data_IF_740529597325
#
_entry.id   IF_740529597325
#
_cell.length_a   1.000
_cell.length_b   1.000
_cell.length_c   1.000
_cell.angle_alpha   90.00
_cell.angle_beta   90.00
_cell.angle_gamma   90.00
#
_symmetry.space_group_name_H-M   'P 1'
#
loop_
_entity.id
_entity.type
_entity.pdbx_description
1 polymer ?
#
# COMPACT_ATOMS: atom_id res chain seq x y z
N UNK A 1 -11.30 -3.27 25.69
CA UNK A 1 -11.97 -1.90 24.77
C UNK A 1 -12.18 -2.82 23.95
N UNK A 2 -13.38 -2.72 23.18
CA UNK A 2 -14.32 -3.40 22.29
C UNK A 2 -14.20 -2.22 20.90
N UNK A 3 -13.76 -2.49 19.90
CA UNK A 3 -14.04 -1.61 18.37
C UNK A 3 -14.59 -2.90 17.43
N UNK A 4 -15.89 -1.86 16.87
CA UNK A 4 -16.56 -2.21 16.04
C UNK A 4 -16.73 -1.67 14.87
N UNK A 5 -16.81 -1.68 13.51
CA UNK A 5 -16.48 -1.32 12.29
C UNK A 5 -18.21 -1.69 11.36
N UNK A 6 -18.75 -1.19 11.02
CA UNK A 6 -20.10 -1.71 9.52
C UNK A 6 -19.32 -1.57 8.63
N UNK A 7 -19.21 -2.32 7.73
CA UNK A 7 -18.64 -2.50 6.60
C UNK A 7 -19.87 -3.72 6.24
N UNK A 8 -21.01 -3.45 5.14
CA UNK A 8 -21.25 -4.49 4.21
C UNK A 8 -20.51 -5.90 3.68
N UNK A 9 -19.68 -5.62 3.14
CA UNK A 9 -18.92 -6.59 2.71
C UNK A 9 -17.61 -7.44 3.19
N UNK A 10 -17.40 -7.41 4.70
CA UNK A 10 -16.75 -7.69 4.93
C UNK A 10 -17.47 -8.43 6.54
N UNK A 11 -16.51 -9.97 7.31
CA UNK A 11 -17.08 -10.29 8.37
C UNK A 11 -16.56 -9.04 9.37
N UNK A 12 -17.37 -8.40 10.02
CA UNK A 12 -17.33 -7.42 11.03
C UNK A 12 -16.39 -7.56 12.21
N UNK A 13 -15.20 -7.47 12.33
CA UNK A 13 -14.24 -7.84 13.43
C UNK A 13 -14.70 -6.99 14.58
N UNK A 14 -14.71 -7.86 16.05
CA UNK A 14 -14.71 -7.09 17.63
C UNK A 14 -13.66 -7.25 18.17
N UNK A 15 -13.12 -6.02 18.11
CA UNK A 15 -11.60 -5.75 18.78
C UNK A 15 -11.77 -5.97 20.19
N UNK A 16 -11.60 -6.65 20.57
CA UNK A 16 -11.23 -6.75 22.27
C UNK A 16 -10.00 -6.46 22.32
N UNK A 17 -9.23 -5.90 23.07
CA UNK A 17 -8.22 -4.97 23.69
C UNK A 17 -8.49 -5.22 24.99
N UNK A 18 -7.27 -6.27 26.15
CA UNK A 18 -7.71 -6.63 27.69
C UNK A 18 -6.22 -6.72 27.65
N UNK A 19 -5.69 -6.65 28.93
CA UNK A 19 -4.22 -6.70 29.48
C UNK A 19 -4.04 -8.28 30.01
N UNK A 20 -5.20 -9.05 29.99
CA UNK A 20 -5.47 -10.35 30.06
C UNK A 20 -6.11 -11.07 29.43
N UNK A 21 -6.22 -12.62 29.26
CA UNK A 21 -7.32 -13.18 28.59
C UNK A 21 -8.45 -13.28 28.90
N UNK A 22 -9.06 -13.29 28.04
CA UNK A 22 -10.84 -13.12 28.04
C UNK A 22 -11.20 -14.72 28.34
N UNK A 23 -11.87 -15.06 29.65
CA UNK A 23 -13.04 -16.48 29.53
C UNK A 23 -13.71 -16.24 28.17
N UNK A 24 -14.02 -17.40 28.24
CA UNK A 24 -15.46 -17.66 27.00
C UNK A 24 -16.77 -17.29 27.39
N UNK A 25 -17.14 -17.18 28.56
CA UNK A 25 -18.07 -16.27 28.97
C UNK A 25 -17.98 -14.98 29.19
N UNK A 26 -17.03 -14.03 29.20
CA UNK A 26 -16.50 -12.66 29.00
C UNK A 26 -16.63 -12.14 27.44
N UNK A 27 -16.02 -13.09 26.53
CA UNK A 27 -15.87 -12.86 24.85
C UNK A 27 -17.73 -12.87 24.74
N UNK A 28 -19.04 -13.53 25.00
CA UNK A 28 -20.07 -14.20 25.17
C UNK A 28 -21.00 -12.90 25.36
N UNK A 29 -20.33 -12.00 26.39
CA UNK A 29 -21.20 -10.91 26.95
C UNK A 29 -20.41 -9.65 26.04
N UNK A 30 -19.23 -9.87 25.61
CA UNK A 30 -18.77 -8.66 24.95
C UNK A 30 -20.01 -8.81 23.60
N UNK A 31 -19.84 -9.81 23.08
CA UNK A 31 -20.60 -10.10 22.01
C UNK A 31 -22.06 -9.71 22.10
N UNK A 32 -22.82 -10.42 22.89
CA UNK A 32 -24.18 -10.04 23.85
C UNK A 32 -24.45 -8.36 23.64
N UNK A 33 -23.40 -7.52 24.41
CA UNK A 33 -23.62 -6.14 24.54
C UNK A 33 -23.08 -5.40 23.20
N UNK A 34 -22.24 -5.31 21.80
CA UNK A 34 -22.60 -5.48 20.81
C UNK A 34 -23.93 -5.37 20.32
N UNK A 35 -24.54 -6.99 20.20
CA UNK A 35 -25.29 -6.64 19.27
C UNK A 35 -26.82 -5.98 19.47
N UNK A 36 -26.63 -5.78 21.13
CA UNK A 36 -27.79 -4.88 21.98
C UNK A 36 -27.77 -3.11 21.48
N UNK A 37 -26.88 -3.34 21.24
CA UNK A 37 -26.09 -1.21 20.75
C UNK A 37 -26.28 -1.24 19.10
N UNK A 38 -26.47 -2.56 18.55
CA UNK A 38 -26.20 -2.78 17.29
C UNK A 38 -27.05 -3.77 16.29
N UNK A 39 -28.35 -2.91 16.65
CA UNK A 39 -29.81 -3.74 16.20
C UNK A 39 -29.45 -4.79 14.57
N UNK A 40 -28.73 -3.83 13.80
CA UNK A 40 -28.63 -4.28 12.70
C UNK A 40 -27.81 -5.76 12.24
N UNK A 41 -27.01 -5.85 13.50
CA UNK A 41 -26.15 -6.62 12.89
C UNK A 41 -26.72 -8.25 13.64
N UNK A 42 -26.40 -8.91 13.14
CA UNK A 42 -26.66 -10.32 13.94
C UNK A 42 -25.20 -10.88 14.88
N UNK A 43 -25.09 -12.03 15.83
CA UNK A 43 -24.37 -12.28 16.68
C UNK A 43 -23.37 -12.82 15.57
N UNK A 44 -24.13 -13.91 15.00
CA UNK A 44 -23.11 -14.80 13.78
C UNK A 44 -22.16 -14.19 12.67
N UNK A 45 -22.86 -12.83 12.69
CA UNK A 45 -21.70 -11.68 11.97
C UNK A 45 -20.74 -11.25 12.28
N UNK A 46 -20.39 -11.52 13.59
CA UNK A 46 -19.35 -10.88 14.69
C UNK A 46 -18.39 -11.35 14.98
N UNK A 47 -17.56 -11.26 15.09
CA UNK A 47 -16.07 -11.76 15.02
C UNK A 47 -15.39 -11.30 16.32
N UNK A 48 -14.48 -11.78 17.37
CA UNK A 48 -14.16 -11.19 18.40
C UNK A 48 -12.55 -11.42 17.97
N UNK A 49 -11.84 -10.86 18.23
CA UNK A 49 -10.24 -10.85 17.85
C UNK A 49 -9.85 -10.47 19.20
N UNK A 50 -9.34 -11.21 20.17
CA UNK A 50 -8.43 -10.86 21.09
C UNK A 50 -7.72 -10.54 21.16
N UNK A 51 -6.96 -9.23 21.76
CA UNK A 51 -5.39 -9.40 21.42
C UNK A 51 -5.05 -8.89 23.25
N UNK A 52 -4.03 -9.85 23.70
CA UNK A 52 -3.55 -9.63 25.12
C UNK A 52 -2.09 -9.12 25.41
N UNK A 53 -2.60 -8.40 25.81
CA UNK A 53 -0.82 -7.85 26.43
C UNK A 53 0.17 -8.82 26.70
N UNK A 54 1.51 -8.58 26.25
CA UNK A 54 2.49 -9.63 26.53
C UNK A 54 2.94 -10.22 27.79
N UNK A 55 2.14 -10.13 28.84
CA UNK A 55 2.10 -10.96 30.37
C UNK A 55 1.41 -12.09 30.09
N UNK A 56 2.22 -13.55 31.04
CA UNK A 56 1.50 -14.85 31.15
C UNK A 56 0.91 -14.24 32.42
N UNK A 57 -0.29 -13.89 31.92
CA UNK A 57 -1.12 -13.79 33.65
C UNK A 57 -2.45 -14.59 33.42
N UNK A 58 -2.92 -15.25 34.69
CA UNK A 58 -4.33 -15.60 34.50
C UNK A 58 -5.35 -14.94 33.67
N UNK A 59 -6.09 -16.30 33.06
CA UNK A 59 -7.21 -15.65 32.19
C UNK A 59 -8.28 -14.79 33.15
N UNK A 60 -8.75 -13.65 32.74
CA UNK A 60 -9.66 -13.18 33.10
C UNK A 60 -11.38 -13.48 33.33
N UNK A 61 -11.42 -14.29 34.48
CA UNK A 61 -12.76 -14.71 34.78
C UNK A 61 -13.64 -13.60 35.63
N UNK A 62 -14.69 -14.00 35.29
CA UNK A 62 -15.84 -13.25 36.06
C UNK A 62 -17.26 -12.64 34.91
N UNK A 63 -18.18 -11.96 35.58
CA UNK A 63 -19.07 -10.61 34.64
C UNK A 63 -18.39 -9.52 34.74
N UNK A 64 -18.68 -8.65 33.38
CA UNK A 64 -18.69 -7.24 33.67
C UNK A 64 -20.04 -6.87 34.07
N UNK A 65 -19.85 -6.25 35.43
CA UNK A 65 -20.79 -5.68 35.92
C UNK A 65 -21.63 -3.75 35.14
N UNK A 66 -20.46 -3.28 34.84
CA UNK A 66 -20.56 -1.53 34.29
C UNK A 66 -20.00 -1.39 32.73
N UNK A 67 -20.62 -1.17 31.96
CA UNK A 67 -20.05 -0.81 30.86
C UNK A 67 -20.18 0.29 30.16
N UNK A 68 -19.61 1.45 29.44
CA UNK A 68 -19.68 2.57 29.01
C UNK A 68 -19.79 2.82 27.14
N UNK A 69 -21.05 2.46 26.60
CA UNK A 69 -20.80 2.78 25.13
C UNK A 69 -20.92 3.64 24.44
N UNK A 70 -20.12 4.05 23.83
CA UNK A 70 -19.58 5.26 22.81
C UNK A 70 -19.47 5.03 21.68
N UNK A 71 -20.26 6.13 20.86
CA UNK A 71 -20.57 5.85 19.30
C UNK A 71 -19.58 7.05 19.17
N UNK A 72 -18.33 6.43 18.42
CA UNK A 72 -17.02 6.62 17.32
C UNK A 72 -17.22 7.94 16.45
N UNK A 73 -18.29 7.09 15.15
CA UNK A 73 -18.24 7.90 14.14
C UNK A 73 -20.16 7.02 13.94
N UNK A 74 -20.49 8.05 12.96
CA UNK A 74 -22.22 7.54 12.14
C UNK A 74 -22.05 7.86 11.23
N UNK A 75 -21.56 7.02 10.02
CA UNK A 75 -21.78 7.21 8.41
C UNK A 75 -22.96 6.91 7.61
N UNK A 76 -22.90 6.82 6.85
CA UNK A 76 -24.25 6.40 5.82
C UNK A 76 -23.76 4.71 5.23
N UNK A 77 -22.56 4.19 6.24
CA UNK A 77 -22.29 3.21 6.03
C UNK A 77 -22.04 2.51 7.08
N UNK A 78 -22.42 2.51 8.20
CA UNK A 78 -22.18 2.06 9.59
C UNK A 78 -21.43 3.09 10.86
N UNK A 79 -21.49 2.34 11.67
CA UNK A 79 -21.18 2.95 12.96
C UNK A 79 -19.93 2.50 13.72
N UNK A 80 -19.32 3.07 13.89
CA UNK A 80 -17.93 2.75 14.93
C UNK A 80 -18.59 3.32 16.46
N UNK A 81 -18.14 1.66 17.13
CA UNK A 81 -18.45 1.46 18.76
C UNK A 81 -17.61 1.43 19.60
N UNK A 82 -17.34 2.29 19.92
CA UNK A 82 -16.19 1.59 21.56
C UNK A 82 -17.25 1.45 23.05
N UNK A 83 -16.69 0.36 23.39
CA UNK A 83 -17.48 -0.54 24.55
C UNK A 83 -16.11 -0.30 25.23
N UNK A 84 -16.38 0.31 26.93
CA UNK A 84 -15.17 0.30 27.94
C UNK A 84 -15.74 -0.53 29.05
N UNK A 85 -15.90 -1.69 29.79
CA UNK A 85 -16.25 -2.13 30.32
C UNK A 85 -15.35 -2.33 31.81
N UNK A 86 -15.83 -2.80 33.06
CA UNK A 86 -15.02 -2.94 34.29
C UNK A 86 -15.68 -3.81 35.06
N UNK A 87 -14.66 -4.42 35.43
CA UNK A 87 -15.34 -5.71 36.20
C UNK A 87 -15.66 -5.34 37.55
N UNK A 88 -15.54 -4.65 38.28
CA UNK A 88 -16.60 -4.08 39.57
C UNK A 88 -17.56 -3.42 39.63
N UNK A 89 -18.08 -3.59 40.45
CA UNK A 89 -19.43 -3.26 41.21
C UNK A 89 -19.63 -1.94 41.00
N UNK A 90 -18.67 -1.05 40.26
CA UNK A 90 -18.28 0.48 40.64
C UNK A 90 -18.98 1.52 39.36
N UNK A 91 -20.07 2.17 39.07
CA UNK A 91 -20.08 3.19 37.72
C UNK A 91 -18.81 3.59 37.82
N UNK A 92 -18.74 4.06 36.77
CA UNK A 92 -17.92 4.92 36.16
C UNK A 92 -18.16 6.39 36.62
N UNK A 93 -16.92 7.23 37.23
CA UNK A 93 -17.11 8.46 37.96
C UNK A 93 -17.25 9.54 36.64
N UNK A 94 -17.70 10.82 36.72
CA UNK A 94 -17.86 11.84 35.50
C UNK A 94 -16.52 11.74 35.02
N UNK A 95 -15.60 11.98 35.92
CA UNK A 95 -14.07 12.17 35.22
C UNK A 95 -13.74 10.96 34.31
N UNK A 96 -13.47 9.86 34.72
CA UNK A 96 -13.59 8.80 34.14
C UNK A 96 -14.44 8.68 32.99
N UNK A 97 -15.51 9.07 33.24
CA UNK A 97 -16.75 9.31 31.81
C UNK A 97 -15.79 9.97 30.48
N UNK A 98 -15.41 11.25 30.90
CA UNK A 98 -15.29 12.31 30.59
C UNK A 98 -13.61 12.08 29.65
N UNK A 99 -12.73 11.52 30.42
CA UNK A 99 -11.87 10.92 29.53
C UNK A 99 -11.71 9.79 28.46
N UNK A 100 -12.85 8.99 28.97
CA UNK A 100 -13.07 8.09 27.71
C UNK A 100 -14.21 8.66 26.98
N UNK A 101 -14.90 9.86 26.70
CA UNK A 101 -15.28 10.52 26.10
C UNK A 101 -14.37 11.09 24.97
N UNK A 102 -13.21 12.12 25.64
CA UNK A 102 -12.62 12.30 25.36
C UNK A 102 -11.31 11.36 24.32
N UNK A 103 -10.77 9.79 24.79
CA UNK A 103 -10.36 9.59 23.78
C UNK A 103 -11.29 8.59 22.54
N UNK A 104 -12.43 8.92 23.33
CA UNK A 104 -13.35 8.64 22.09
C UNK A 104 -13.08 9.34 20.86
N UNK A 105 -13.38 10.48 20.93
CA UNK A 105 -13.71 11.18 20.08
C UNK A 105 -12.27 11.30 19.49
N UNK A 106 -11.33 11.33 19.99
CA UNK A 106 -9.71 11.21 19.31
C UNK A 106 -9.58 10.07 18.54
N UNK A 107 -10.24 9.18 18.96
CA UNK A 107 -9.66 7.64 18.26
C UNK A 107 -11.09 7.83 16.88
N UNK A 108 -12.02 8.19 17.01
CA UNK A 108 -13.15 8.11 16.11
C UNK A 108 -12.41 9.23 15.11
N UNK A 109 -11.76 9.79 15.40
CA UNK A 109 -11.44 11.08 13.65
C UNK A 109 -9.88 10.17 13.67
N UNK A 110 -8.90 9.40 14.05
CA UNK A 110 -7.99 8.50 13.39
C UNK A 110 -8.77 7.86 12.34
N UNK A 111 -9.65 7.21 13.43
CA UNK A 111 -10.48 5.82 12.27
C UNK A 111 -11.29 6.70 10.55
N UNK A 112 -11.97 7.48 11.10
CA UNK A 112 -12.45 8.57 10.06
C UNK A 112 -11.23 8.75 9.33
N UNK A 113 -10.03 9.33 9.26
CA UNK A 113 -8.72 9.14 9.04
C UNK A 113 -8.07 8.47 8.09
N UNK A 114 -7.90 7.45 8.79
CA UNK A 114 -7.28 6.18 8.10
C UNK A 114 -8.12 5.62 7.24
N UNK A 115 -9.55 5.04 7.36
CA UNK A 115 -10.43 5.10 6.37
C UNK A 115 -10.78 5.68 5.24
N UNK A 116 -10.61 7.05 5.26
CA UNK A 116 -10.59 8.22 4.43
C UNK A 116 -9.53 7.46 3.25
N UNK A 117 -8.28 7.45 4.12
CA UNK A 117 -7.11 7.34 3.28
C UNK A 117 -6.85 5.98 2.47
N UNK A 118 -7.47 4.89 3.26
CA UNK A 118 -7.78 3.71 2.58
C UNK A 118 -8.86 3.57 1.34
N UNK A 119 -9.76 4.18 1.31
CA UNK A 119 -10.78 4.34 0.17
C UNK A 119 -9.99 5.30 -0.85
N UNK A 120 -9.23 6.31 -0.33
CA UNK A 120 -8.19 7.15 -1.65
C UNK A 120 -7.61 6.27 -2.26
N UNK A 121 -6.51 5.69 -1.80
CA UNK A 121 -6.15 4.46 -1.93
C UNK A 121 -6.80 3.46 -3.40
N UNK A 122 -7.69 2.52 -3.23
CA UNK A 122 -8.62 2.30 -3.44
C UNK A 122 -8.55 2.98 -4.87
N UNK A 123 -9.39 3.84 -4.51
CA UNK A 123 -9.82 4.79 -5.84
C UNK A 123 -8.70 5.06 -6.93
N UNK A 124 -7.33 5.55 -6.22
CA UNK A 124 -6.28 5.69 -6.76
C UNK A 124 -6.13 4.42 -7.72
N UNK A 125 -5.94 2.93 -7.21
CA UNK A 125 -5.79 2.01 -7.61
C UNK A 125 -6.65 1.56 -8.97
N UNK A 126 -7.92 1.39 -8.75
CA UNK A 126 -9.31 1.44 -9.24
C UNK A 126 -8.86 1.90 -10.72
N UNK A 127 -8.47 3.32 -10.56
CA UNK A 127 -8.50 4.19 -12.03
C UNK A 127 -7.00 3.94 -12.49
N UNK A 128 -6.41 3.92 -11.94
CA UNK A 128 -4.96 3.46 -12.51
C UNK A 128 -5.16 1.99 -13.06
N UNK A 129 -5.97 1.12 -12.95
CA UNK A 129 -6.39 -0.33 -13.70
C UNK A 129 -7.08 -0.03 -14.67
N UNK A 130 -8.24 1.15 -14.27
CA UNK A 130 -8.99 1.01 -15.81
C UNK A 130 -8.24 1.93 -17.23
N UNK A 131 -7.36 2.68 -16.10
CA UNK A 131 -6.45 3.80 -17.51
C UNK A 131 -5.49 2.76 -18.49
N UNK A 132 -5.00 1.30 -17.75
CA UNK A 132 -4.60 0.65 -18.35
C UNK A 132 -5.05 -0.78 -18.44
N UNK A 133 -6.20 -1.04 -18.58
CA UNK A 133 -7.17 -2.07 -19.26
C UNK A 133 -8.17 -1.01 -20.23
N UNK A 134 -7.84 0.14 -20.56
CA UNK A 134 -8.10 1.03 -21.58
C UNK A 134 -7.09 0.90 -22.88
N UNK A 135 -5.85 0.48 -22.24
CA UNK A 135 -4.43 0.68 -23.21
C UNK A 135 -4.50 -0.71 -23.72
N UNK A 136 -5.61 -1.75 -23.51
CA UNK A 136 -5.00 -3.41 -24.01
C UNK A 136 -5.43 -3.35 -25.26
N UNK A 137 -6.14 -2.46 -26.04
CA UNK A 137 -6.64 -2.23 -27.70
C UNK A 137 -5.54 -1.64 -28.29
N UNK A 138 -4.34 -1.00 -27.55
CA UNK A 138 -3.25 -0.16 -28.38
C UNK A 138 -2.01 -0.90 -27.97
N UNK A 139 -1.97 -1.04 -26.74
CA UNK A 139 -0.50 -1.77 -26.03
C UNK A 139 -0.99 -2.81 -25.27
N UNK A 140 -1.18 -4.02 -25.51
CA UNK A 140 -1.26 -5.38 -25.20
C UNK A 140 -0.15 -5.99 -23.83
N UNK A 141 0.59 -5.54 -23.67
CA UNK A 141 2.04 -5.27 -22.98
C UNK A 141 2.39 -4.89 -22.26
N UNK A 142 1.50 -3.70 -21.94
CA UNK A 142 1.67 -2.50 -21.07
C UNK A 142 1.12 -3.16 -19.63
N UNK A 143 -0.44 -3.16 -19.57
CA UNK A 143 -1.02 -3.95 -18.50
C UNK A 143 -0.14 -5.19 -17.54
N UNK A 144 0.21 -5.94 -18.49
CA UNK A 144 0.96 -6.86 -17.25
C UNK A 144 2.00 -6.46 -16.56
N UNK A 145 2.88 -5.61 -17.57
CA UNK A 145 3.95 -5.33 -17.55
C UNK A 145 3.88 -4.20 -16.10
N UNK A 146 3.29 -3.30 -16.14
CA UNK A 146 2.83 -2.19 -15.33
C UNK A 146 2.67 -3.19 -14.04
N UNK A 147 1.72 -4.01 -13.56
CA UNK A 147 1.10 -4.71 -12.84
C UNK A 147 2.36 -5.39 -12.04
N UNK A 148 3.25 -6.19 -12.80
CA UNK A 148 4.32 -6.65 -12.55
C UNK A 148 5.75 -6.06 -11.94
N UNK A 149 5.77 -4.47 -12.28
CA UNK A 149 6.53 -3.71 -12.07
C UNK A 149 6.10 -3.52 -10.38
N UNK A 150 4.95 -3.13 -10.79
CA UNK A 150 4.10 -2.54 -9.37
C UNK A 150 4.46 -3.54 -8.10
N UNK A 151 4.14 -4.88 -8.35
CA UNK A 151 4.37 -5.78 -6.98
C UNK A 151 5.83 -6.23 -6.74
N UNK A 152 6.63 -5.86 -7.32
CA UNK A 152 7.92 -5.96 -7.33
C UNK A 152 8.82 -4.62 -6.36
N UNK A 153 8.19 -3.77 -7.22
CA UNK A 153 8.15 -1.96 -6.54
C UNK A 153 7.85 -1.94 -5.11
N UNK A 154 6.68 -2.34 -4.39
CA UNK A 154 5.58 -2.15 -3.28
C UNK A 154 7.07 -3.63 -2.64
N UNK A 155 7.41 -4.86 -2.63
CA UNK A 155 8.01 -5.26 -2.11
C UNK A 155 9.12 -4.79 -1.59
N UNK A 156 9.96 -4.43 -2.91
CA UNK A 156 11.33 -3.63 -2.75
C UNK A 156 11.35 -2.26 -1.59
N UNK A 157 10.40 -1.56 -1.78
CA UNK A 157 10.08 -0.59 -0.94
C UNK A 157 9.82 -0.84 0.60
N UNK A 158 9.14 -2.15 0.65
CA UNK A 158 9.10 -2.59 2.17
C UNK A 158 9.97 -3.23 2.59
N UNK A 159 11.23 -3.56 1.87
CA UNK A 159 12.27 -4.18 2.19
C UNK A 159 13.78 -3.43 2.41
N UNK A 160 13.11 -1.87 2.04
CA UNK A 160 13.70 -0.78 2.24
C UNK A 160 13.65 -0.09 3.24
N UNK A 161 12.44 -0.30 4.04
CA UNK A 161 11.34 0.03 5.18
C UNK A 161 11.10 1.52 5.04
N UNK A 162 10.39 1.43 3.83
CA UNK A 162 9.50 2.56 3.89
C UNK A 162 8.96 2.36 4.13
N UNK A 163 8.30 4.45 4.31
CA UNK A 163 6.58 4.35 5.10
C UNK A 163 5.66 3.94 4.59
N UNK A 164 4.47 3.71 4.81
CA UNK A 164 3.40 2.97 4.54
C UNK A 164 2.90 4.06 3.08
N UNK A 165 3.21 5.05 3.58
CA UNK A 165 2.84 6.24 2.46
C UNK A 165 3.81 6.00 1.54
N UNK A 166 5.10 6.27 1.49
CA UNK A 166 6.17 5.34 0.37
C UNK A 166 5.85 4.52 -0.24
N UNK A 167 5.82 3.23 0.31
CA UNK A 167 5.00 1.98 -0.19
C UNK A 167 4.05 2.25 -0.84
N UNK A 168 2.66 3.03 -1.15
CA UNK A 168 1.85 3.14 -1.62
C UNK A 168 1.69 4.20 -3.17
N UNK A 169 3.20 5.56 -2.90
CA UNK A 169 3.39 6.30 -3.71
C UNK A 169 4.53 5.70 -4.58
N UNK A 170 5.02 4.37 -4.66
CA UNK A 170 5.65 3.99 -5.38
C UNK A 170 5.01 2.92 -5.97
N UNK A 171 4.02 2.26 -5.67
CA UNK A 171 3.22 1.28 -5.74
C UNK A 171 2.38 1.98 -6.97
N UNK A 172 1.77 3.09 -6.74
CA UNK A 172 1.11 4.26 -7.70
C UNK A 172 1.85 4.16 -8.77
N UNK A 173 3.22 4.62 -8.51
CA UNK A 173 4.07 5.53 -9.63
C UNK A 173 4.20 4.46 -10.51
N UNK A 174 4.64 3.01 -9.32
CA UNK A 174 4.68 1.93 -10.56
C UNK A 174 3.78 1.23 -11.49
N UNK A 175 2.79 1.50 -11.25
CA UNK A 175 1.50 1.18 -12.25
C UNK A 175 1.75 2.28 -13.18
N UNK A 176 1.48 3.46 -13.24
CA UNK A 176 1.64 4.22 -13.86
C UNK A 176 3.15 4.92 -14.65
N UNK A 177 4.04 4.20 -14.82
CA UNK A 177 4.98 4.84 -14.84
C UNK A 177 5.47 5.12 -16.13
N UNK A 178 4.72 4.33 -17.40
CA UNK A 178 4.97 4.33 -18.43
C UNK A 178 3.39 4.58 -19.30
N UNK A 179 2.74 5.32 -18.31
CA UNK A 179 1.30 5.67 -19.48
C UNK A 179 1.41 6.93 -20.12
N UNK A 180 2.63 7.39 -20.38
CA UNK A 180 2.94 8.53 -21.08
C UNK A 180 2.90 7.41 -22.75
N UNK A 181 3.37 6.43 -22.56
CA UNK A 181 3.74 5.81 -23.48
C UNK A 181 1.95 5.87 -24.70
N UNK A 182 1.20 5.85 -23.94
CA UNK A 182 -0.35 5.74 -24.30
C UNK A 182 -0.37 7.45 -25.76
N UNK A 183 0.01 8.28 -25.33
CA UNK A 183 0.21 9.04 -26.07
C UNK A 183 1.00 9.28 -27.77
N UNK A 184 2.02 8.31 -27.66
CA UNK A 184 3.06 7.73 -28.63
C UNK A 184 1.87 6.93 -29.51
N UNK A 185 2.15 7.20 -31.12
CA UNK A 185 1.65 6.22 -32.20
C UNK A 185 1.51 4.39 -32.05
N UNK A 186 0.95 3.95 -31.72
CA UNK A 186 0.84 2.67 -31.66
C UNK A 186 2.13 1.72 -32.31
N UNK A 187 2.16 2.25 -33.69
CA UNK A 187 2.59 1.76 -34.79
C UNK A 187 4.40 1.66 -34.28
N UNK A 188 4.66 3.07 -33.61
CA UNK A 188 5.93 3.34 -33.94
C UNK A 188 6.59 2.26 -32.10
N UNK A 189 5.94 2.07 -31.29
CA UNK A 189 5.88 0.88 -30.30
C UNK A 189 6.05 -0.14 -30.61
N UNK A 190 5.33 -0.88 -31.70
CA UNK A 190 5.92 -2.09 -31.90
C UNK A 190 7.01 -2.50 -33.29
N UNK A 191 7.57 -1.33 -33.33
CA UNK A 191 9.13 -1.23 -34.43
C UNK A 191 10.15 -1.92 -33.75
N UNK A 192 10.76 -2.65 -34.53
CA UNK A 192 11.98 -3.53 -33.96
C UNK A 192 13.46 -2.33 -34.18
N UNK A 193 12.81 -1.48 -34.52
CA UNK A 193 14.41 -0.80 -34.98
C UNK A 193 13.94 0.98 -34.78
N UNK A 194 13.91 1.71 -34.33
CA UNK A 194 13.70 3.30 -33.97
C UNK A 194 14.67 4.21 -34.68
N UNK A 195 14.19 4.97 -35.44
CA UNK A 195 15.14 5.65 -35.96
C UNK A 195 15.12 6.96 -34.83
N UNK A 196 16.44 7.80 -34.87
CA UNK A 196 16.81 8.71 -33.80
C UNK A 196 15.38 9.64 -33.30
N UNK A 197 15.17 9.93 -34.41
CA UNK A 197 13.68 11.08 -33.97
C UNK A 197 12.50 10.05 -33.23
N UNK A 198 12.31 9.02 -33.57
CA UNK A 198 11.24 8.10 -33.02
C UNK A 198 11.89 7.79 -31.47
N UNK A 199 13.03 7.42 -31.74
CA UNK A 199 13.96 6.92 -30.11
C UNK A 199 13.67 8.68 -28.73
N UNK A 200 13.85 9.61 -29.71
CA UNK A 200 13.78 11.00 -28.87
C UNK A 200 12.01 10.90 -28.33
N UNK A 201 11.32 10.63 -29.44
CA UNK A 201 10.47 10.43 -29.08
C UNK A 201 9.73 9.50 -27.84
N UNK A 202 9.80 8.13 -27.88
CA UNK A 202 9.78 7.53 -27.00
C UNK A 202 10.44 7.78 -25.36
N UNK A 203 11.60 8.19 -25.61
CA UNK A 203 12.59 8.79 -24.52
C UNK A 203 11.45 10.06 -23.93
N UNK A 204 10.62 10.76 -24.79
CA UNK A 204 10.18 11.29 -23.61
C UNK A 204 8.57 11.09 -22.99
N UNK A 205 8.66 10.06 -22.93
CA UNK A 205 7.24 9.20 -22.37
C UNK A 205 7.22 9.38 -20.76
N UNK A 206 8.56 9.53 -19.74
CA UNK A 206 8.04 10.29 -18.77
C UNK A 206 7.10 11.24 -18.65
N UNK A 207 7.96 12.45 -19.77
CA UNK A 207 7.54 13.96 -19.42
C UNK A 207 6.09 14.02 -19.73
N UNK A 208 5.88 13.15 -20.73
CA UNK A 208 3.89 12.83 -21.11
C UNK A 208 3.27 12.37 -20.07
N UNK A 209 3.55 11.27 -19.19
CA UNK A 209 2.99 10.83 -18.49
C UNK A 209 2.85 12.30 -17.03
N UNK A 210 4.05 12.75 -17.09
CA UNK A 210 3.68 13.80 -16.16
C UNK A 210 3.06 14.83 -16.37
N UNK A 211 2.77 15.38 -17.74
CA UNK A 211 1.78 15.70 -18.01
C UNK A 211 0.28 15.35 -18.36
N UNK A 212 0.16 14.38 -18.25
CA UNK A 212 -1.19 13.81 -18.57
C UNK A 212 -1.83 13.40 -16.93
N UNK A 213 -0.66 12.79 -16.22
CA UNK A 213 -1.13 13.44 -14.82
C UNK A 213 -1.09 13.97 -14.01
N UNK A 214 -0.70 15.37 -14.37
CA UNK A 214 -0.91 17.23 -13.55
C UNK A 214 -2.03 17.72 -13.17
N UNK A 215 -3.19 16.91 -13.41
CA UNK A 215 -4.57 17.76 -12.87
C UNK A 215 -4.80 16.26 -11.86
N UNK A 216 -4.57 15.14 -11.67
CA UNK A 216 -4.90 14.49 -10.82
C UNK A 216 -4.09 14.80 -9.66
N UNK A 217 -4.52 15.24 -8.41
CA UNK A 217 -4.25 15.77 -6.72
C UNK A 217 -3.80 13.76 -6.30
N UNK A 218 -2.04 13.43 -6.20
CA UNK A 218 -1.60 12.72 -5.48
C UNK A 218 -1.71 13.35 -3.99
N UNK A 219 -1.92 12.61 -2.92
CA UNK A 219 -1.11 12.59 -1.64
C UNK A 219 0.07 12.42 -1.74
N UNK A 220 1.08 11.82 -2.50
CA UNK A 220 2.18 11.94 -2.64
C UNK A 220 2.98 12.46 -4.00
N UNK A 221 4.58 12.61 -4.43
CA UNK A 221 5.08 13.08 -5.58
C UNK A 221 4.73 12.14 -6.35
N UNK A 222 3.64 11.22 -6.68
CA UNK A 222 3.93 10.24 -7.37
C UNK A 222 4.41 10.76 -8.96
N UNK A 223 3.61 12.12 -9.21
CA UNK A 223 4.00 12.52 -10.74
C UNK A 223 5.53 12.72 -11.10
N UNK A 224 6.26 13.10 -9.80
CA UNK A 224 7.37 13.52 -9.83
C UNK A 224 8.34 11.53 -9.51
N UNK A 225 7.74 10.49 -9.21
CA UNK A 225 8.79 9.38 -9.17
C UNK A 225 8.31 9.24 -10.75
N UNK A 226 7.09 8.97 -11.53
CA UNK A 226 6.95 8.81 -12.60
C UNK A 226 7.77 9.63 -13.41
N UNK A 227 7.95 10.81 -13.73
CA UNK A 227 8.80 11.66 -14.52
C UNK A 227 10.57 11.36 -14.34
N UNK A 228 11.00 11.05 -13.73
CA UNK A 228 12.40 10.49 -13.44
C UNK A 228 12.67 9.03 -12.97
N UNK A 229 12.06 7.76 -13.44
CA UNK A 229 12.28 6.53 -13.68
C UNK A 229 13.47 6.34 -14.45
N UNK A 230 13.99 7.02 -15.48
CA UNK A 230 14.52 7.11 -16.34
C UNK A 230 16.24 7.48 -16.10
N UNK A 231 16.18 8.23 -14.92
CA UNK A 231 17.25 8.75 -13.89
C UNK A 231 18.12 7.88 -13.83
N UNK A 232 19.62 8.19 -13.78
CA UNK A 232 20.44 7.72 -13.21
C UNK A 232 21.27 7.85 -12.10
N UNK A 233 21.86 7.06 -11.40
CA UNK A 233 22.83 7.42 -10.47
C UNK A 233 23.75 8.29 -10.68
N UNK A 234 24.20 8.38 -11.66
CA UNK A 234 25.27 9.28 -12.18
C UNK A 234 25.23 10.32 -12.74
N UNK A 235 23.73 10.56 -12.60
CA UNK A 235 23.47 11.88 -13.91
C UNK A 235 23.24 11.76 -15.00
N UNK A 236 23.83 10.66 -15.91
CA UNK A 236 23.36 10.57 -16.89
C UNK A 236 22.04 9.93 -17.36
N UNK A 237 21.21 9.68 -16.82
CA UNK A 237 20.03 9.68 -17.43
C UNK A 237 19.03 10.99 -17.58
N UNK A 238 17.72 10.93 -17.63
CA UNK A 238 16.80 12.01 -18.00
C UNK A 238 15.71 11.74 -17.78
N UNK A 239 14.96 13.14 -17.14
CA UNK A 239 14.90 14.18 -18.19
C UNK A 239 15.62 14.93 -17.84
N UNK A 240 16.34 15.54 -16.33
CA UNK A 240 16.53 16.65 -15.54
C UNK A 240 18.04 16.40 -15.27
N UNK A 241 18.44 15.07 -15.60
CA UNK A 241 19.83 14.81 -15.03
C UNK A 241 20.41 14.79 -13.57
N UNK A 242 19.06 14.30 -12.61
CA UNK A 242 19.20 13.92 -11.46
C UNK A 242 20.49 13.01 -10.86
N UNK A 243 21.19 13.09 -9.47
CA UNK A 243 21.73 12.33 -9.30
C UNK A 243 21.72 11.99 -7.83
N UNK A 244 22.11 11.11 -7.69
CA UNK A 244 22.33 10.17 -6.11
C UNK A 244 20.93 10.54 -5.45
N UNK A 245 21.20 10.68 -4.27
CA UNK A 245 19.61 11.04 -3.42
C UNK A 245 18.90 12.01 -3.83
N UNK A 246 19.11 12.82 -4.84
CA UNK A 246 18.33 14.09 -5.38
C UNK A 246 17.66 13.07 -6.41
N UNK A 247 17.57 11.82 -6.77
CA UNK A 247 16.34 11.20 -7.91
C UNK A 247 15.43 10.69 -6.47
N UNK A 248 13.99 10.71 -6.83
CA UNK A 248 12.85 10.03 -6.14
C UNK A 248 13.17 8.78 -5.93
N UNK A 249 12.78 8.49 -4.13
CA UNK A 249 13.04 6.66 -4.19
C UNK A 249 12.55 5.89 -4.97
N UNK A 250 11.40 6.43 -5.55
CA UNK A 250 10.54 5.53 -6.00
C UNK A 250 10.80 5.32 -7.70
N UNK A 251 11.27 6.16 -7.96
CA UNK A 251 11.42 6.36 -9.71
C UNK A 251 13.42 5.43 -9.74
N UNK A 252 14.24 5.34 -8.33
CA UNK A 252 15.40 4.44 -8.07
C UNK A 252 14.98 3.12 -8.27
N UNK A 253 13.89 2.81 -7.43
CA UNK A 253 13.38 1.77 -7.63
C UNK A 253 13.03 1.30 -8.73
N UNK A 254 11.73 2.06 -9.28
CA UNK A 254 10.90 1.34 -10.88
C UNK A 254 12.11 1.26 -11.78
N UNK A 255 12.95 2.19 -12.07
CA UNK A 255 14.16 2.23 -12.91
C UNK A 255 14.75 1.13 -12.83
N UNK A 256 15.44 0.11 -11.70
CA UNK A 256 15.98 -1.22 -11.38
C UNK A 256 15.19 -1.87 -11.92
N UNK A 257 14.07 -2.43 -11.20
CA UNK A 257 13.11 -3.40 -11.81
C UNK A 257 12.89 -2.92 -13.19
N UNK A 258 12.73 -2.17 -13.75
CA UNK A 258 12.78 -2.37 -15.22
C UNK A 258 13.48 -2.97 -15.86
N UNK A 259 14.79 -2.09 -15.55
CA UNK A 259 16.00 -2.78 -15.71
C UNK A 259 16.05 -4.35 -15.93
N UNK A 260 16.04 -4.93 -14.88
CA UNK A 260 15.51 -6.53 -14.28
C UNK A 260 14.58 -7.12 -15.30
N UNK A 261 13.55 -6.44 -15.51
CA UNK A 261 12.25 -7.06 -16.03
C UNK A 261 13.15 -7.12 -17.64
N UNK A 262 13.60 -6.07 -18.33
CA UNK A 262 13.70 -5.69 -19.66
C UNK A 262 15.21 -7.53 -19.77
N UNK A 263 16.17 -7.37 -18.97
CA UNK A 263 16.91 -8.22 -18.79
C UNK A 263 16.74 -9.61 -19.07
N UNK A 264 15.64 -10.17 -18.22
CA UNK A 264 15.09 -11.42 -18.08
C UNK A 264 14.40 -11.95 -19.23
N UNK A 265 13.21 -10.60 -19.58
CA UNK A 265 11.67 -11.51 -20.41
C UNK A 265 12.78 -11.13 -22.00
N UNK A 266 13.74 -10.69 -21.92
CA UNK A 266 14.74 -10.62 -23.51
C UNK A 266 13.85 -9.42 -24.30
N UNK A 267 12.88 -8.75 -23.67
CA UNK A 267 12.43 -7.47 -24.33
C UNK A 267 13.66 -6.34 -24.94
N UNK A 268 13.65 -6.07 -26.44
CA UNK A 268 14.77 -4.97 -26.55
C UNK A 268 15.73 -6.37 -27.45
N UNK A 269 16.99 -6.07 -27.70
CA UNK A 269 17.75 -6.53 -28.50
C UNK A 269 19.00 -7.01 -28.38
N UNK A 270 18.96 -8.26 -26.64
CA UNK A 270 19.15 -8.50 -26.74
C UNK A 270 18.52 -9.83 -25.81
N UNK A 271 19.30 -11.50 -26.29
CA UNK A 271 18.46 -12.79 -25.71
C UNK A 271 18.22 -12.84 -23.74
N UNK A 272 17.22 -13.41 -23.53
CA UNK A 272 16.71 -13.30 -22.37
C UNK A 272 18.07 -14.11 -21.31
N UNK A 273 18.50 -13.45 -20.15
CA UNK A 273 19.55 -13.22 -19.17
C UNK A 273 18.79 -14.42 -18.69
N UNK A 274 19.94 -15.44 -17.88
CA UNK A 274 19.72 -15.77 -16.66
C UNK A 274 19.84 -15.74 -15.16
N UNK A 275 18.72 -15.65 -14.47
CA UNK A 275 18.77 -15.38 -13.13
C UNK A 275 19.78 -14.29 -12.15
N UNK A 276 21.02 -15.39 -12.19
CA UNK A 276 22.33 -14.89 -11.73
C UNK A 276 22.79 -14.24 -12.18
N UNK A 277 23.27 -14.17 -13.83
CA UNK A 277 23.99 -13.36 -14.27
C UNK A 277 23.20 -11.92 -14.42
N UNK A 278 21.75 -11.65 -14.33
CA UNK A 278 21.26 -10.35 -14.80
C UNK A 278 21.26 -9.72 -12.90
N UNK A 279 21.20 -10.59 -11.69
CA UNK A 279 21.81 -9.95 -10.32
C UNK A 279 23.41 -9.71 -10.69
N UNK A 280 24.05 -10.46 -11.20
CA UNK A 280 25.77 -9.63 -11.31
C UNK A 280 25.67 -8.75 -12.27
N UNK A 281 24.72 -8.31 -13.16
CA UNK A 281 25.05 -7.30 -14.03
C UNK A 281 24.09 -5.57 -13.27
N UNK A 282 23.45 -6.34 -12.80
CA UNK A 282 22.82 -5.21 -11.60
C UNK A 282 23.90 -4.59 -10.53
N UNK A 283 24.58 -5.67 -10.09
CA UNK A 283 25.60 -5.16 -9.26
C UNK A 283 26.51 -4.62 -9.65
N UNK A 284 27.36 -4.59 -10.94
CA UNK A 284 28.00 -3.73 -11.25
C UNK A 284 27.99 -2.47 -12.17
N UNK A 285 26.43 -2.29 -12.49
CA UNK A 285 25.86 -0.95 -12.06
C UNK A 285 25.76 -0.37 -11.11
N UNK A 286 25.37 -1.17 -9.54
CA UNK A 286 25.28 -0.28 -8.64
C UNK A 286 26.59 0.78 -8.42
N UNK A 287 25.96 2.27 -8.07
CA UNK A 287 26.64 3.64 -8.23
C UNK A 287 27.14 3.96 -9.59
N UNK A 288 26.63 3.75 -10.36
CA UNK A 288 26.53 4.30 -11.74
C UNK A 288 25.21 4.46 -12.05
N UNK A 289 24.85 3.20 -13.15
CA UNK A 289 22.99 3.09 -13.08
C UNK A 289 22.09 3.54 -11.80
N UNK A 290 22.53 2.54 -10.81
CA UNK A 290 21.20 1.93 -10.03
C UNK A 290 22.24 2.74 -9.09
N UNK A 291 20.99 2.89 -7.84
CA UNK A 291 21.16 3.10 -6.22
C UNK A 291 21.63 1.91 -5.48
N UNK A 292 22.89 2.00 -5.12
CA UNK A 292 23.84 0.61 -4.39
C UNK A 292 22.42 0.01 -3.58
N UNK A 293 22.33 0.62 -2.56
CA UNK A 293 21.16 0.63 -1.32
C UNK A 293 19.83 -0.29 -2.10
N UNK A 294 19.54 0.44 -2.87
CA UNK A 294 18.63 -0.31 -3.88
C UNK A 294 18.86 -1.69 -4.56
N UNK A 295 20.13 -2.22 -5.18
CA UNK A 295 20.61 -2.98 -5.57
C UNK A 295 20.77 -4.12 -4.73
N UNK A 296 21.10 -4.01 -3.72
CA UNK A 296 21.98 -4.59 -2.68
C UNK A 296 20.47 -5.43 -1.48
N UNK A 297 19.54 -4.65 -1.02
CA UNK A 297 17.89 -4.84 -0.72
C UNK A 297 16.80 -5.26 -2.01
N UNK A 298 17.25 -5.71 -3.13
CA UNK A 298 16.80 -6.03 -4.34
C UNK A 298 17.47 -7.22 -4.55
N UNK A 299 18.77 -8.06 -4.35
CA UNK A 299 19.34 -8.97 -4.43
C UNK A 299 19.03 -10.14 -3.46
N UNK A 300 18.35 -9.06 -1.86
CA UNK A 300 18.09 -10.02 -0.63
C UNK A 300 16.88 -10.11 -1.07
N UNK A 301 16.26 -9.41 -1.46
CA UNK A 301 14.62 -10.14 -1.45
C UNK A 301 14.40 -11.14 -2.75
N UNK A 302 15.12 -11.11 -3.97
CA UNK A 302 15.12 -11.96 -4.77
C UNK A 302 16.00 -13.19 -4.75
N UNK A 303 16.66 -13.58 -3.54
CA UNK A 303 17.26 -14.62 -3.72
C UNK A 303 16.58 -15.03 -2.23
N UNK A 304 16.04 -14.60 -1.53
CA UNK A 304 15.10 -15.31 -1.07
C UNK A 304 13.62 -15.76 -1.60
N UNK A 305 13.51 -15.07 -2.80
CA UNK A 305 12.35 -15.87 -3.49
C UNK A 305 12.62 -16.95 -3.68
N UNK A 306 13.76 -17.19 -4.30
CA UNK A 306 14.23 -18.19 -5.03
C UNK A 306 14.65 -19.39 -4.12
N UNK A 307 14.63 -19.37 -3.03
CA UNK A 307 14.96 -20.08 -1.73
C UNK A 307 13.94 -20.81 -1.40
N UNK A 308 12.66 -19.90 -1.60
CA UNK A 308 11.03 -20.51 -1.20
C UNK A 308 10.30 -20.80 -2.11
N UNK A 309 10.55 -21.09 -3.62
CA UNK A 309 9.93 -21.80 -4.35
C UNK A 309 10.66 -22.83 -4.99
#
# INVERSE_FOLDING_TARGET
MALWTDDPEEIRPILAYSTLPLSPELQQQILAHATFHLPSVQEQDLRLITRVGMTESPELKGAFNTYLPLLLNETLQGHDLLMVFRQEDQSFSLAEIEVIEHMGRILGLHLQEARLHERYHHAFLSVSHRILRSSEGRLPSLRPHSLATARLARDLALKLELTTEEVEAVSIAAILHDVGLLMLDPAMLVKQNLDAEELKKVRNHPELAAVFLKDLRFPFDVVKMIRHHHERWDGRGYPDRLRETGIPIGSRIIGLIEAYEVMTSGKGYRAPQGFRQVLEELQNEAGAQFDPRVVDAFQELMTRRVERG
#
